data_IF_064139351678
#
_entry.id   IF_064139351678
#
_cell.length_a   1.000
_cell.length_b   1.000
_cell.length_c   1.000
_cell.angle_alpha   90.00
_cell.angle_beta   90.00
_cell.angle_gamma   90.00
#
_symmetry.space_group_name_H-M   'P 1'
#
loop_
_entity.id
_entity.type
_entity.pdbx_description
1 polymer ?
#
# COMPACT_ATOMS: atom_id res chain seq x y z
N UNK A 1 -25.47 -9.17 -7.10
CA UNK A 1 -24.88 -7.75 -7.22
C UNK A 1 -24.23 -7.13 -6.09
N UNK A 2 -23.19 -6.53 -6.27
CA UNK A 2 -22.22 -6.30 -5.11
C UNK A 2 -22.99 -4.53 -4.93
N UNK A 3 -23.20 -4.35 -3.66
CA UNK A 3 -24.01 -3.00 -3.34
C UNK A 3 -22.83 -1.83 -3.04
N UNK A 4 -23.31 -0.75 -3.77
CA UNK A 4 -21.88 0.36 -4.32
C UNK A 4 -20.93 0.15 -2.69
N UNK A 5 -22.17 0.46 -1.60
CA UNK A 5 -21.55 0.78 -0.36
C UNK A 5 -19.99 -0.03 0.33
N UNK A 6 -20.16 -1.57 -0.38
CA UNK A 6 -19.33 -2.45 0.37
C UNK A 6 -18.40 -2.29 -0.67
N UNK A 7 -18.37 -1.77 -2.17
CA UNK A 7 -17.12 -1.69 -3.13
C UNK A 7 -17.03 -0.71 -2.62
N UNK A 8 -17.13 0.72 -2.13
CA UNK A 8 -16.66 1.44 -2.16
C UNK A 8 -15.65 1.77 -0.91
N UNK A 9 -16.51 0.61 0.21
CA UNK A 9 -15.62 0.17 1.35
C UNK A 9 -14.01 -0.60 1.01
N UNK A 10 -13.85 -1.18 0.04
CA UNK A 10 -12.86 -1.75 -0.79
C UNK A 10 -12.06 -0.62 -0.61
N UNK A 11 -12.27 0.00 -1.49
CA UNK A 11 -11.56 0.94 -2.54
C UNK A 11 -10.83 1.57 -1.82
N UNK A 12 -11.55 2.46 -0.66
CA UNK A 12 -11.30 3.41 0.14
C UNK A 12 -10.00 2.90 1.36
N UNK A 13 -10.31 1.46 0.91
CA UNK A 13 -9.09 0.72 2.32
C UNK A 13 -7.93 0.58 1.44
N UNK A 14 -8.30 0.28 0.16
CA UNK A 14 -6.66 -0.12 -0.44
C UNK A 14 -6.14 1.84 -0.31
N UNK A 15 -7.27 2.41 -0.96
CA UNK A 15 -6.41 3.56 -1.01
C UNK A 15 -6.12 4.19 0.33
N UNK A 16 -6.87 4.07 1.07
CA UNK A 16 -5.72 4.55 2.70
C UNK A 16 -4.44 3.39 3.01
N UNK A 17 -4.30 2.47 2.43
CA UNK A 17 -3.68 1.19 2.63
C UNK A 17 -2.02 1.86 1.55
N UNK A 18 -2.78 2.49 0.00
CA UNK A 18 -1.87 2.91 -1.12
C UNK A 18 -1.06 4.27 -0.02
N UNK A 19 -1.86 5.25 0.28
CA UNK A 19 -1.38 6.60 0.94
C UNK A 19 -0.34 6.28 2.11
N UNK A 20 -0.48 5.71 2.16
CA UNK A 20 0.60 4.84 3.68
C UNK A 20 2.00 4.27 2.90
N UNK A 21 1.83 3.53 2.47
CA UNK A 21 2.84 2.95 1.42
C UNK A 21 3.59 3.96 0.66
N UNK A 22 2.73 5.15 0.23
CA UNK A 22 3.46 6.37 -0.14
C UNK A 22 4.07 7.11 0.56
N UNK A 23 3.22 7.30 1.38
CA UNK A 23 4.10 7.91 2.22
C UNK A 23 5.34 7.55 3.56
N UNK A 24 5.62 6.28 3.32
CA UNK A 24 6.66 5.63 4.02
C UNK A 24 7.87 5.09 2.93
N UNK A 25 7.44 5.49 1.91
CA UNK A 25 8.85 5.66 0.59
C UNK A 25 8.96 6.96 0.49
N UNK A 26 9.95 7.42 1.67
CA UNK A 26 10.92 8.10 1.61
C UNK A 26 12.07 8.50 0.99
N UNK A 27 12.64 6.70 0.90
CA UNK A 27 13.25 6.83 0.00
C UNK A 27 13.11 4.96 -0.74
N UNK A 28 14.03 4.80 -1.48
CA UNK A 28 14.18 3.17 -2.54
C UNK A 28 13.89 2.24 -0.96
N UNK A 29 13.08 1.13 -1.45
CA UNK A 29 13.08 0.62 -0.25
C UNK A 29 12.22 -1.06 -0.63
N UNK A 30 13.03 -1.95 -0.35
CA UNK A 30 12.53 -3.39 -0.73
C UNK A 30 11.23 -3.57 -0.37
N UNK A 31 10.76 -4.44 -1.16
CA UNK A 31 9.94 -5.13 -0.74
C UNK A 31 9.28 -5.23 1.04
N UNK A 32 10.04 -6.19 1.21
CA UNK A 32 10.33 -6.92 2.85
C UNK A 32 10.36 -5.88 3.43
N UNK A 33 11.07 -4.91 3.50
CA UNK A 33 11.02 -3.28 4.23
C UNK A 33 9.90 -2.63 4.29
N UNK A 34 9.52 -2.89 3.47
CA UNK A 34 8.32 -1.62 3.12
C UNK A 34 7.37 -2.66 4.08
N UNK A 35 7.12 -3.81 3.71
CA UNK A 35 6.09 -4.56 4.43
C UNK A 35 6.45 -4.60 6.17
N UNK A 36 7.25 -4.66 6.44
CA UNK A 36 7.75 -4.86 7.94
C UNK A 36 7.31 -3.22 8.24
N UNK A 37 7.50 -2.26 7.98
CA UNK A 37 7.35 -0.83 8.37
C UNK A 37 5.46 -0.55 8.09
N UNK A 38 5.21 -0.44 6.94
CA UNK A 38 3.75 -0.93 7.01
C UNK A 38 3.22 -1.66 8.32
N UNK A 39 3.31 -2.80 8.41
CA UNK A 39 3.08 -3.82 9.74
C UNK A 39 3.49 -2.92 10.99
N UNK A 40 4.09 -2.15 10.95
CA UNK A 40 4.50 -0.94 12.68
C UNK A 40 3.24 -0.14 12.28
N UNK A 41 3.45 0.63 11.44
CA UNK A 41 2.19 1.99 11.34
C UNK A 41 0.65 1.27 11.45
N UNK A 42 0.63 0.22 11.17
CA UNK A 42 -0.69 -0.32 11.33
C UNK A 42 -1.37 -0.70 12.68
N UNK A 43 -0.50 -1.58 13.20
CA UNK A 43 -0.35 -2.28 14.06
C UNK A 43 -0.60 -1.05 15.53
N UNK A 44 -0.51 0.12 15.09
CA UNK A 44 -0.32 1.09 15.97
C UNK A 44 -1.66 1.92 15.49
N UNK A 45 -2.65 1.37 14.94
CA UNK A 45 -4.20 1.81 14.70
C UNK A 45 -4.97 0.92 15.41
N UNK A 46 -5.59 1.20 16.61
CA UNK A 46 -6.57 0.15 16.75
C UNK A 46 -8.09 0.05 15.90
N UNK A 47 -8.10 1.12 15.22
CA UNK A 47 -9.12 0.68 14.20
C UNK A 47 -9.05 -0.17 12.86
N UNK A 48 -7.66 -0.09 12.79
CA UNK A 48 -7.35 -0.84 11.49
C UNK A 48 -7.44 -2.35 11.22
N UNK A 49 -8.25 -2.39 10.57
CA UNK A 49 -8.13 -4.01 10.08
C UNK A 49 -6.57 -4.70 9.74
N UNK A 50 -6.34 -5.78 10.35
CA UNK A 50 -5.63 -6.40 9.84
C UNK A 50 -5.35 -6.39 8.15
N UNK A 51 -4.10 -5.68 7.55
CA UNK A 51 -3.73 -5.96 5.84
C UNK A 51 -3.11 -7.20 5.63
N UNK A 52 -3.46 -8.14 5.72
CA UNK A 52 -2.80 -8.86 5.01
C UNK A 52 -1.91 -8.95 3.99
N UNK A 53 -0.85 -10.11 3.19
CA UNK A 53 0.08 -9.76 2.19
C UNK A 53 -0.41 -9.74 1.04
N UNK A 54 -1.39 -10.20 0.66
CA UNK A 54 -2.35 -10.39 -0.37
C UNK A 54 -2.60 -9.73 -0.78
N UNK A 55 -3.33 -8.31 0.23
CA UNK A 55 -3.51 -7.35 0.19
C UNK A 55 -2.28 -6.12 -0.03
N UNK A 56 -1.51 -6.11 0.63
CA UNK A 56 -0.30 -4.91 0.06
C UNK A 56 0.21 -5.53 -1.06
N UNK A 57 0.13 -6.36 -1.84
CA UNK A 57 0.78 -6.94 -3.03
C UNK A 57 0.03 -6.77 -4.29
N UNK A 58 -1.30 -6.69 -4.13
CA UNK A 58 -2.29 -5.73 -4.80
C UNK A 58 -2.54 -4.18 -4.67
N UNK A 59 -2.59 -3.84 -3.52
CA UNK A 59 -2.22 -2.52 -3.68
C UNK A 59 -0.66 -1.61 -3.99
N UNK A 60 0.42 -2.76 -4.12
CA UNK A 60 1.48 -1.89 -4.67
C UNK A 60 1.13 -2.53 -6.37
N UNK A 61 0.79 -3.32 -6.96
CA UNK A 61 0.15 -3.49 -8.26
C UNK A 61 -0.40 -2.75 -8.61
N UNK A 62 -1.46 -1.86 -7.64
CA UNK A 62 -2.60 -0.50 -8.25
C UNK A 62 -1.82 0.75 -8.61
N UNK A 63 -0.85 1.10 -7.64
CA UNK A 63 -0.05 1.88 -7.29
C UNK A 63 1.08 1.97 -8.75
N UNK A 64 1.50 0.65 -8.80
CA UNK A 64 2.36 0.47 -10.21
C UNK A 64 1.68 1.13 -11.30
N UNK A 65 0.53 0.65 -11.59
CA UNK A 65 -0.16 0.93 -12.65
C UNK A 65 -0.81 2.32 -12.88
N UNK A 66 -0.66 2.87 -11.58
CA UNK A 66 -1.28 4.10 -11.71
C UNK A 66 -0.20 5.34 -12.11
N UNK A 67 1.16 4.45 -11.68
CA UNK A 67 2.12 5.02 -12.25
C UNK A 67 2.81 6.23 -11.00
N UNK A 68 2.87 5.50 -10.05
CA UNK A 68 2.91 6.39 -8.73
C UNK A 68 4.13 5.63 -8.74
N UNK A 69 4.62 4.16 -8.36
CA UNK A 69 5.91 3.62 -8.01
C UNK A 69 6.59 2.79 -9.09
N UNK A 70 7.70 2.96 -9.32
CA UNK A 70 8.57 2.22 -9.95
C UNK A 70 9.58 1.04 -9.47
N UNK A 71 10.29 0.19 -9.78
CA UNK A 71 11.19 -0.67 -9.55
C UNK A 71 12.12 0.00 -9.67
N UNK A 72 13.12 -0.09 -8.77
CA UNK A 72 14.89 -0.32 -9.49
C UNK A 72 15.80 -1.13 -8.40
N UNK A 73 16.44 -1.94 -9.28
CA UNK A 73 17.50 -2.64 -8.73
C UNK A 73 16.87 -3.60 -7.43
N UNK A 74 15.44 -3.98 -7.78
CA UNK A 74 15.08 -4.41 -6.04
C UNK A 74 14.22 -4.01 -5.75
N UNK A 75 14.16 -2.65 -6.11
CA UNK A 75 13.84 -1.71 -4.41
C UNK A 75 12.20 -0.48 -5.40
N UNK A 76 11.35 -0.59 -4.49
CA UNK A 76 10.13 0.27 -4.69
C UNK A 76 10.41 1.63 -4.58
N UNK A 77 10.36 2.84 -5.28
CA UNK A 77 10.38 3.97 -5.12
C UNK A 77 9.46 4.29 -5.88
N UNK A 78 9.07 5.78 -5.55
CA UNK A 78 8.58 6.62 -5.75
C UNK A 78 8.26 7.44 -7.25
N UNK A 79 7.50 7.57 -8.35
CA UNK A 79 8.03 7.33 -9.25
C UNK A 79 8.75 9.24 -9.39
N UNK A 80 8.60 10.11 -8.68
CA UNK A 80 8.89 11.41 -8.82
C UNK A 80 9.88 11.57 -7.74
N UNK A 81 10.79 10.79 -7.19
CA UNK A 81 11.80 10.83 -6.54
C UNK A 81 13.19 11.20 -6.84
#
# INVERSE_FOLDING_TARGET
MILPTKRLGVERAMLAVGAEILELLTEPKTVSRLWEELGHVMSGRSSTRMVNYDWFVLTLDLLYMLGTLEMDHGRIRRTNQ
#
